data_IF_654793539095
#
_entry.id   IF_654793539095
#
_cell.length_a   1.000
_cell.length_b   1.000
_cell.length_c   1.000
_cell.angle_alpha   90.00
_cell.angle_beta   90.00
_cell.angle_gamma   90.00
#
_symmetry.space_group_name_H-M   'P 1'
#
loop_
_entity.id
_entity.type
_entity.pdbx_description
1 polymer ?
#
# COMPACT_ATOMS: atom_id res chain seq x y z
N UNK A 1 18.33 -3.70 -2.08
CA UNK A 1 17.86 -4.45 -0.93
C UNK A 1 18.19 -5.70 -0.20
N UNK A 2 19.13 -6.36 0.75
CA UNK A 2 19.22 -7.63 0.70
C UNK A 2 18.41 -7.68 1.96
N UNK A 3 17.63 -9.02 1.85
CA UNK A 3 17.46 -10.13 2.67
C UNK A 3 18.71 -10.77 3.42
N UNK A 4 18.25 -10.61 4.64
CA UNK A 4 19.59 -11.30 5.66
C UNK A 4 19.32 -13.03 5.84
N UNK A 5 20.36 -13.26 6.43
CA UNK A 5 19.95 -15.34 6.42
C UNK A 5 18.45 -15.34 7.62
N UNK A 6 17.93 -14.28 8.15
CA UNK A 6 16.58 -14.73 8.84
C UNK A 6 16.00 -15.00 8.03
N UNK A 7 15.69 -14.76 6.54
CA UNK A 7 14.64 -14.72 5.37
C UNK A 7 14.74 -16.28 4.60
N UNK A 8 13.69 -16.94 4.74
CA UNK A 8 14.26 -17.84 3.80
C UNK A 8 14.20 -17.58 2.57
N UNK A 9 15.31 -18.80 1.76
CA UNK A 9 15.30 -18.72 0.55
C UNK A 9 14.33 -18.65 -0.22
N UNK A 10 14.32 -17.74 -1.77
CA UNK A 10 13.34 -17.43 -2.56
C UNK A 10 12.85 -19.03 -3.30
N UNK A 11 11.41 -18.61 -2.74
CA UNK A 11 10.85 -20.13 -3.44
C UNK A 11 9.95 -19.25 -4.29
N UNK A 12 9.83 -20.15 -5.87
CA UNK A 12 9.27 -19.84 -6.86
C UNK A 12 8.01 -20.33 -7.12
N UNK A 13 6.78 -19.69 -7.73
CA UNK A 13 5.88 -20.05 -8.00
C UNK A 13 5.15 -19.11 -9.66
N UNK A 14 4.49 -20.09 -10.01
CA UNK A 14 3.83 -19.73 -11.24
C UNK A 14 2.35 -20.52 -11.24
N UNK A 15 1.82 -19.25 -11.52
CA UNK A 15 0.27 -19.53 -11.42
C UNK A 15 -0.25 -20.37 -12.67
N UNK A 16 -1.05 -21.59 -12.34
CA UNK A 16 -1.69 -22.49 -13.50
C UNK A 16 -0.47 -23.32 -13.65
N UNK A 17 0.57 -23.46 -13.37
CA UNK A 17 1.43 -24.63 -13.35
C UNK A 17 1.45 -25.16 -12.21
N UNK A 18 1.50 -24.05 -11.02
CA UNK A 18 2.08 -24.74 -9.64
C UNK A 18 1.11 -24.98 -8.79
N UNK A 19 0.71 -25.81 -8.36
CA UNK A 19 -0.36 -26.57 -7.24
C UNK A 19 -0.28 -25.77 -5.64
N UNK A 20 -1.02 -24.92 -5.07
CA UNK A 20 -0.95 -24.39 -3.58
C UNK A 20 -0.36 -25.73 -2.39
N UNK A 21 -0.55 -26.99 -2.79
CA UNK A 21 0.14 -28.06 -1.97
C UNK A 21 1.61 -28.25 -2.18
N UNK A 22 2.07 -27.36 -3.02
CA UNK A 22 3.82 -27.01 -3.19
C UNK A 22 4.41 -26.38 -1.96
N UNK A 23 3.52 -25.65 -1.47
CA UNK A 23 4.08 -24.67 -0.24
C UNK A 23 4.29 -25.63 0.68
N UNK A 24 3.77 -27.20 1.05
CA UNK A 24 3.68 -27.87 2.16
C UNK A 24 5.22 -28.01 2.29
N UNK A 25 6.07 -28.24 1.16
CA UNK A 25 7.52 -28.00 1.30
C UNK A 25 8.29 -27.39 1.77
N UNK A 26 7.70 -25.84 1.78
CA UNK A 26 8.64 -24.50 1.89
C UNK A 26 9.09 -24.15 3.73
N UNK A 27 8.71 -25.23 4.34
CA UNK A 27 9.33 -25.00 5.99
C UNK A 27 8.09 -23.89 6.72
N UNK A 28 6.98 -23.49 6.04
CA UNK A 28 6.52 -21.97 6.93
C UNK A 28 5.55 -22.86 7.95
N UNK A 29 4.92 -23.83 7.73
CA UNK A 29 3.75 -24.76 8.78
C UNK A 29 3.88 -24.63 10.10
N UNK A 30 3.23 -23.74 10.83
CA UNK A 30 2.32 -23.38 11.95
C UNK A 30 3.51 -22.21 12.56
N UNK A 31 4.27 -21.88 11.53
CA UNK A 31 4.96 -20.50 11.66
C UNK A 31 4.16 -19.09 11.77
N UNK A 32 4.42 -18.20 12.93
CA UNK A 32 3.92 -17.06 13.12
C UNK A 32 5.06 -16.25 12.48
N UNK A 33 4.68 -15.18 11.60
CA UNK A 33 5.66 -14.00 11.43
C UNK A 33 5.01 -13.54 9.78
N UNK A 34 5.66 -13.23 8.62
CA UNK A 34 5.53 -11.99 7.46
C UNK A 34 6.06 -13.07 6.55
N UNK A 35 5.49 -12.78 5.23
CA UNK A 35 6.05 -13.04 4.01
C UNK A 35 6.06 -12.16 3.11
N UNK A 36 7.16 -12.00 2.40
CA UNK A 36 6.71 -11.22 0.94
C UNK A 36 6.78 -12.26 -0.01
N UNK A 37 5.97 -11.11 -1.00
CA UNK A 37 5.82 -12.03 -2.52
C UNK A 37 5.88 -10.52 -3.59
N UNK A 38 7.12 -11.51 -3.77
CA UNK A 38 7.81 -10.08 -5.13
C UNK A 38 7.94 -10.92 -6.32
N UNK A 39 8.10 -9.99 -7.31
CA UNK A 39 8.49 -10.23 -9.17
C UNK A 39 9.39 -11.46 -9.13
N UNK A 40 8.89 -12.13 -10.25
CA UNK A 40 10.17 -13.26 -10.73
C UNK A 40 11.71 -13.05 -9.87
N UNK A 41 12.24 -11.97 -10.82
CA UNK A 41 13.79 -12.12 -10.53
C UNK A 41 14.33 -11.38 -9.25
N UNK A 42 13.07 -11.61 -7.99
CA UNK A 42 12.94 -11.49 -6.98
C UNK A 42 13.84 -9.63 -6.57
N UNK A 43 13.13 -8.75 -7.21
CA UNK A 43 13.79 -7.38 -7.27
C UNK A 43 12.90 -6.23 -6.69
N UNK A 44 11.51 -6.66 -7.01
CA UNK A 44 10.50 -5.76 -6.62
C UNK A 44 9.48 -6.30 -5.71
N UNK A 45 9.22 -5.96 -4.80
CA UNK A 45 8.09 -6.16 -3.69
C UNK A 45 6.80 -6.32 -4.04
N UNK A 46 5.89 -6.81 -4.24
CA UNK A 46 4.59 -6.86 -4.55
C UNK A 46 3.55 -7.21 -3.65
N UNK A 47 3.91 -7.85 -2.98
CA UNK A 47 2.80 -8.04 -1.58
C UNK A 47 3.70 -8.07 0.07
N UNK A 48 3.72 -7.85 0.76
CA UNK A 48 3.60 -8.26 2.08
C UNK A 48 2.48 -8.55 3.18
N UNK A 49 2.44 -9.67 3.99
CA UNK A 49 1.88 -9.88 4.70
C UNK A 49 1.96 -10.47 5.94
N UNK A 50 1.28 -10.68 6.81
CA UNK A 50 1.29 -11.56 8.18
C UNK A 50 0.59 -12.97 8.46
N UNK A 51 1.14 -13.76 9.54
CA UNK A 51 0.55 -14.87 9.88
C UNK A 51 0.73 -14.61 11.77
N UNK A 52 -0.22 -15.34 12.44
CA UNK A 52 -0.46 -15.33 13.75
C UNK A 52 0.43 -16.36 14.07
N UNK A 53 0.46 -17.50 13.50
CA UNK A 53 1.00 -18.74 14.03
C UNK A 53 -0.29 -20.12 13.90
N UNK A 54 -0.33 -21.25 14.95
CA UNK A 54 -1.00 -22.19 14.47
C UNK A 54 -2.37 -22.27 14.05
N UNK A 55 -3.05 -21.06 14.47
CA UNK A 55 -4.46 -21.06 14.28
C UNK A 55 -4.60 -19.94 12.52
N UNK A 56 -3.80 -19.27 11.85
CA UNK A 56 -3.75 -18.91 10.55
C UNK A 56 -2.53 -18.55 10.49
N UNK A 57 -1.56 -19.85 9.93
CA UNK A 57 0.47 -19.69 9.86
C UNK A 57 0.53 -19.23 8.74
N UNK A 58 2.00 -19.00 8.08
CA UNK A 58 1.98 -18.26 6.93
C UNK A 58 2.39 -19.38 6.16
N UNK A 59 2.30 -20.23 6.08
CA UNK A 59 1.50 -21.62 4.97
C UNK A 59 -0.08 -21.69 4.38
N UNK A 60 -1.06 -21.44 5.71
CA UNK A 60 -2.36 -21.70 5.18
C UNK A 60 -2.68 -19.98 4.88
N UNK A 61 -2.01 -18.71 4.94
CA UNK A 61 -2.16 -17.45 4.68
C UNK A 61 -1.89 -17.84 3.28
N UNK A 62 -0.42 -17.91 3.21
CA UNK A 62 -0.13 -18.08 1.58
C UNK A 62 -0.96 -18.77 0.62
N UNK A 63 -1.21 -20.54 1.00
CA UNK A 63 -2.59 -21.00 0.47
C UNK A 63 -3.67 -20.29 0.11
N UNK A 64 -4.35 -19.42 0.88
CA UNK A 64 -4.85 -18.65 0.49
C UNK A 64 -5.12 -17.85 -0.71
N UNK A 65 -3.74 -17.02 -0.45
CA UNK A 65 -3.36 -15.96 -1.79
C UNK A 65 -3.58 -17.03 -3.27
N UNK A 66 -2.75 -17.97 -3.18
CA UNK A 66 -2.07 -18.68 -4.19
C UNK A 66 -3.54 -19.93 -4.66
N UNK A 67 -4.39 -19.97 -3.94
CA UNK A 67 -5.17 -20.55 -4.39
C UNK A 67 -6.12 -19.99 -5.67
N UNK A 68 -5.58 -18.62 -6.07
CA UNK A 68 -6.47 -17.66 -6.61
C UNK A 68 -7.62 -17.81 -6.59
N UNK A 69 -8.95 -17.95 -5.24
CA UNK A 69 -9.90 -18.34 -5.38
C UNK A 69 -10.41 -17.14 -4.43
N UNK A 70 -11.58 -16.49 -4.63
CA UNK A 70 -12.33 -15.10 -3.33
C UNK A 70 -13.00 -16.07 -2.71
N UNK A 71 -13.48 -14.99 -1.46
CA UNK A 71 -12.79 -13.70 -1.46
C UNK A 71 -11.39 -14.38 -0.66
N UNK A 72 -10.72 -15.03 -0.35
CA UNK A 72 -9.52 -15.30 0.20
C UNK A 72 -8.11 -15.03 -0.29
N UNK A 73 -7.57 -14.00 0.17
CA UNK A 73 -6.07 -13.30 -0.17
C UNK A 73 -6.22 -12.30 -0.50
N UNK A 74 -5.03 -11.31 -0.95
CA UNK A 74 -4.90 -10.24 -1.66
C UNK A 74 -5.40 -10.21 -3.65
N UNK A 75 -6.02 -9.20 -4.02
CA UNK A 75 -6.64 -9.01 -4.99
C UNK A 75 -5.83 -9.08 -6.75
N UNK A 76 -4.83 -8.32 -5.83
CA UNK A 76 -3.73 -8.02 -7.18
C UNK A 76 -2.43 -9.73 -7.28
N UNK A 77 -2.40 -10.26 -6.04
CA UNK A 77 -1.77 -11.63 -6.15
C UNK A 77 -2.84 -12.84 -6.75
N UNK A 78 -3.91 -12.84 -6.43
CA UNK A 78 -4.94 -13.35 -6.96
C UNK A 78 -5.14 -13.41 -8.80
N UNK A 79 -5.07 -12.16 -9.03
CA UNK A 79 -5.01 -11.50 -10.73
C UNK A 79 -3.35 -12.43 -11.25
N UNK A 80 -2.26 -12.07 -10.99
CA UNK A 80 -0.93 -13.10 -11.14
C UNK A 80 -1.27 -14.55 -10.97
N UNK A 81 -1.74 -15.24 -9.86
CA UNK A 81 -1.64 -16.54 -10.01
C UNK A 81 -3.05 -16.84 -11.29
N UNK A 82 -3.80 -16.15 -11.76
CA UNK A 82 -4.71 -16.49 -12.34
C UNK A 82 -4.16 -16.01 -14.19
N UNK A 83 -3.72 -15.57 -14.15
CA UNK A 83 -3.00 -14.87 -15.09
C UNK A 83 -2.16 -15.77 -15.59
N UNK A 84 -1.58 -16.69 -14.93
CA UNK A 84 -0.45 -17.83 -14.93
C UNK A 84 1.00 -17.11 -14.64
N UNK A 85 1.11 -15.99 -13.85
CA UNK A 85 2.65 -15.17 -13.63
C UNK A 85 3.59 -16.04 -12.72
N UNK A 86 4.49 -15.76 -12.93
CA UNK A 86 5.45 -15.70 -12.13
C UNK A 86 6.35 -15.01 -11.20
N UNK A 87 6.30 -15.85 -9.88
CA UNK A 87 6.65 -14.61 -8.66
C UNK A 87 7.55 -15.27 -7.68
N UNK A 88 8.42 -14.51 -6.68
CA UNK A 88 9.41 -15.63 -5.69
C UNK A 88 8.50 -15.25 -4.64
N UNK A 89 8.85 -15.74 -3.18
CA UNK A 89 7.67 -15.98 -2.11
C UNK A 89 9.43 -16.14 -1.32
N UNK A 90 8.82 -15.46 0.02
CA UNK A 90 10.32 -15.63 1.04
C UNK A 90 9.39 -15.39 2.35
N UNK A 91 9.78 -16.11 3.47
CA UNK A 91 9.17 -15.62 4.81
C UNK A 91 10.10 -15.78 5.84
N UNK A 92 9.74 -15.22 7.19
CA UNK A 92 10.43 -14.71 8.27
C UNK A 92 9.85 -15.07 9.49
N UNK A 93 10.22 -16.31 10.12
CA UNK A 93 9.47 -15.86 11.72
C UNK A 93 9.53 -15.08 12.20
N UNK A 94 8.71 -14.42 13.13
CA UNK A 94 8.48 -13.14 14.16
C UNK A 94 7.57 -13.10 15.26
N UNK A 95 7.83 -12.96 16.35
CA UNK A 95 7.02 -13.01 17.85
C UNK A 95 5.90 -11.41 17.53
N UNK A 96 6.64 -10.56 17.08
CA UNK A 96 5.52 -9.66 16.64
C UNK A 96 5.05 -9.47 15.35
N UNK A 97 3.87 -10.34 14.21
CA UNK A 97 3.97 -10.48 12.97
C UNK A 97 3.33 -9.10 12.27
N UNK A 98 2.71 -8.12 13.47
CA UNK A 98 2.34 -7.20 13.50
C UNK A 98 3.14 -5.77 12.83
N UNK A 99 3.93 -5.91 13.89
CA UNK A 99 5.10 -4.78 13.86
C UNK A 99 6.09 -5.15 12.56
N UNK A 100 6.66 -6.23 12.51
CA UNK A 100 7.48 -6.73 11.12
C UNK A 100 6.55 -6.86 9.90
N UNK A 101 5.37 -7.23 9.97
CA UNK A 101 4.72 -6.46 8.92
C UNK A 101 4.54 -4.99 8.35
N UNK A 102 4.54 -4.19 9.37
CA UNK A 102 4.55 -2.85 9.19
C UNK A 102 6.05 -2.26 8.79
N UNK A 103 7.22 -2.91 9.79
CA UNK A 103 8.57 -2.43 9.19
C UNK A 103 8.68 -2.82 7.44
N UNK A 104 8.10 -3.70 6.85
CA UNK A 104 8.36 -4.77 5.72
C UNK A 104 7.64 -3.81 4.87
N UNK A 105 6.27 -3.39 5.38
CA UNK A 105 5.20 -1.85 4.36
C UNK A 105 6.30 -1.57 3.86
N UNK A 106 6.38 -0.55 4.76
CA UNK A 106 7.10 0.77 4.88
C UNK A 106 8.61 0.83 4.29
N UNK A 107 9.30 -0.27 4.37
CA UNK A 107 10.96 -0.55 3.84
C UNK A 107 10.40 -1.06 2.50
N UNK A 108 10.10 -1.86 2.51
CA UNK A 108 9.67 -3.04 1.15
C UNK A 108 8.86 -2.20 -0.08
N UNK A 109 7.85 -0.71 0.19
CA UNK A 109 7.18 -0.37 -0.90
C UNK A 109 6.23 -1.19 -1.22
N UNK A 110 5.44 -2.14 -1.17
CA UNK A 110 5.26 -3.12 -1.96
C UNK A 110 3.68 -2.54 -2.91
N UNK A 111 3.47 -3.28 -3.97
CA UNK A 111 2.66 -2.26 -5.01
C UNK A 111 1.16 -2.98 -4.34
N UNK A 112 0.82 -3.78 -3.72
CA UNK A 112 -0.54 -4.68 -3.48
C UNK A 112 -0.76 -4.67 -2.03
N UNK A 113 -0.08 -3.79 -1.21
CA UNK A 113 -0.33 -2.94 0.21
C UNK A 113 -1.23 -1.77 -0.07
N UNK A 114 -2.48 -1.76 -0.51
CA UNK A 114 -3.28 -0.50 -0.72
C UNK A 114 -3.38 0.13 0.94
N UNK A 115 -3.56 -0.70 1.45
CA UNK A 115 -4.33 -0.30 2.94
C UNK A 115 -3.53 -0.21 4.08
N UNK A 116 -3.41 1.43 4.41
CA UNK A 116 -2.62 1.65 5.88
C UNK A 116 -2.90 1.69 7.10
N UNK A 117 -3.82 0.82 7.47
CA UNK A 117 -3.73 -0.27 8.61
C UNK A 117 -2.73 -0.24 9.94
N UNK A 118 -1.84 0.04 9.24
CA UNK A 118 -0.22 -0.27 9.81
C UNK A 118 0.19 0.88 10.81
N UNK A 119 0.13 1.98 10.37
CA UNK A 119 0.09 3.20 10.39
C UNK A 119 -0.02 3.61 11.61
N UNK A 120 -1.23 3.07 12.54
CA UNK A 120 -1.52 3.72 13.90
C UNK A 120 -0.60 2.54 14.97
N UNK A 121 -0.15 1.68 14.33
CA UNK A 121 0.98 0.50 14.85
C UNK A 121 2.11 1.09 15.07
N UNK A 122 2.30 1.79 13.98
CA UNK A 122 3.96 2.53 14.06
C UNK A 122 4.41 3.92 14.67
N UNK A 123 2.87 4.48 15.08
CA UNK A 123 2.76 6.12 15.08
C UNK A 123 3.28 5.89 16.89
N UNK A 124 2.53 4.82 17.46
CA UNK A 124 2.78 4.48 18.71
C UNK A 124 3.97 3.39 19.54
N UNK A 125 4.75 2.91 18.35
CA UNK A 125 5.74 2.42 18.55
C UNK A 125 6.89 3.32 18.63
N UNK A 126 8.10 3.15 19.18
CA UNK A 126 9.09 3.94 20.18
C UNK A 126 10.10 3.56 18.07
N UNK A 127 10.55 4.83 18.04
CA UNK A 127 11.72 4.51 16.65
C UNK A 127 12.86 3.58 16.69
N UNK A 128 12.93 3.46 17.86
CA UNK A 128 14.26 2.72 18.47
C UNK A 128 13.55 0.82 18.45
N UNK A 129 12.10 0.64 18.75
CA UNK A 129 11.79 -0.50 18.48
C UNK A 129 11.62 -0.62 17.23
N UNK A 130 11.38 0.26 16.45
CA UNK A 130 11.16 -0.42 14.83
C UNK A 130 12.63 -0.12 14.04
N UNK A 131 13.23 0.21 14.76
CA UNK A 131 14.65 0.44 13.97
C UNK A 131 15.27 -1.22 14.41
N UNK A 132 15.27 -1.23 15.45
CA UNK A 132 15.84 -2.87 16.09
C UNK A 132 14.98 -4.20 15.70
N UNK A 133 13.42 -4.07 14.90
CA UNK A 133 13.12 -5.12 13.96
C UNK A 133 13.45 -4.89 12.86
N UNK A 134 13.93 -3.49 12.17
CA UNK A 134 14.34 -3.81 10.85
C UNK A 134 15.77 -4.07 10.52
N UNK A 135 16.32 -3.94 11.40
CA UNK A 135 17.80 -4.07 11.38
C UNK A 135 17.67 -5.88 11.77
N UNK A 136 16.60 -6.50 12.40
CA UNK A 136 16.57 -8.01 12.77
C UNK A 136 15.67 -8.52 11.32
N UNK A 137 15.32 -7.55 10.10
CA UNK A 137 14.42 -8.17 9.62
C UNK A 137 15.59 -7.87 8.12
N UNK A 138 17.01 -7.06 8.23
CA UNK A 138 17.97 -6.55 7.61
C UNK A 138 17.25 -5.55 6.09
N UNK A 139 16.41 -4.54 7.00
CA UNK A 139 15.55 -4.03 6.30
C UNK A 139 15.74 -2.74 6.83
N UNK A 140 17.40 -2.38 6.70
CA UNK A 140 18.24 -1.23 7.41
C UNK A 140 17.95 0.09 6.30
N UNK A 141 17.57 0.71 6.31
CA UNK A 141 17.72 2.05 5.02
C UNK A 141 18.41 3.15 5.66
N UNK A 142 18.90 4.00 5.43
CA UNK A 142 19.59 5.08 6.15
C UNK A 142 18.72 6.67 6.22
N UNK A 143 17.34 6.38 5.50
CA UNK A 143 16.45 7.60 6.13
C UNK A 143 15.61 6.74 7.72
N UNK A 144 15.39 8.39 8.27
CA UNK A 144 14.54 7.74 9.49
C UNK A 144 13.15 7.61 9.16
N UNK A 145 12.79 6.29 9.87
CA UNK A 145 11.85 5.43 9.48
C UNK A 145 10.13 6.20 9.25
N UNK A 146 10.02 7.31 10.39
CA UNK A 146 8.82 7.84 9.94
C UNK A 146 8.79 8.97 8.99
N UNK A 147 9.88 9.31 8.24
CA UNK A 147 9.70 9.79 7.22
C UNK A 147 9.47 8.53 6.12
N UNK A 148 10.01 7.93 5.74
CA UNK A 148 9.82 7.04 5.11
C UNK A 148 8.36 6.57 5.14
N UNK A 149 7.74 6.11 6.03
CA UNK A 149 6.04 6.45 6.91
C UNK A 149 5.64 7.29 6.05
N UNK A 150 5.66 8.12 6.59
CA UNK A 150 4.85 9.15 5.67
C UNK A 150 4.83 9.71 4.43
N UNK A 151 5.92 9.04 3.21
CA UNK A 151 5.99 9.05 2.25
C UNK A 151 5.30 7.73 1.36
N UNK A 152 5.37 6.39 2.01
CA UNK A 152 4.85 5.32 1.43
C UNK A 152 3.13 5.35 2.13
N UNK A 153 2.78 6.20 2.83
CA UNK A 153 1.33 6.84 2.83
C UNK A 153 0.26 7.34 1.65
N UNK A 154 1.33 8.25 1.31
CA UNK A 154 0.80 9.26 0.19
C UNK A 154 0.94 8.47 -1.07
N UNK A 155 2.12 7.63 -1.41
CA UNK A 155 2.09 6.72 -2.89
C UNK A 155 1.06 5.46 -2.59
N UNK A 156 0.27 5.02 -1.21
CA UNK A 156 -0.58 4.34 -1.44
C UNK A 156 -1.90 4.67 -1.24
N UNK A 157 -2.55 6.16 -0.94
CA UNK A 157 -3.30 6.66 -1.24
C UNK A 157 -3.91 6.68 -2.75
N UNK A 158 -2.20 7.39 -3.10
CA UNK A 158 -2.89 7.66 -4.62
C UNK A 158 -2.88 6.37 -5.22
N UNK A 159 -2.53 5.49 -5.40
CA UNK A 159 -2.63 4.10 -5.69
C UNK A 159 -4.23 3.61 -5.55
N UNK A 160 -4.63 3.57 -4.38
CA UNK A 160 -5.65 2.82 -3.98
C UNK A 160 -6.86 3.85 -4.64
N UNK A 161 -6.56 5.34 -4.60
CA UNK A 161 -7.43 6.25 -5.76
C UNK A 161 -7.39 5.52 -6.83
N UNK A 162 -6.44 5.63 -7.99
CA UNK A 162 -5.96 5.07 -8.97
C UNK A 162 -7.06 3.70 -9.58
N UNK A 163 -6.67 2.93 -8.45
CA UNK A 163 -7.72 1.52 -8.37
C UNK A 163 -8.95 1.74 -8.01
N UNK A 164 -9.21 2.40 -7.30
CA UNK A 164 -11.01 2.90 -6.91
C UNK A 164 -11.96 3.30 -8.23
N UNK A 165 -10.88 4.91 -9.44
CA UNK A 165 -11.32 4.93 -10.54
C UNK A 165 -11.16 3.72 -11.36
N UNK A 166 -10.57 3.36 -11.69
CA UNK A 166 -10.93 1.62 -12.82
C UNK A 166 -11.82 0.80 -12.41
N UNK A 167 -12.08 0.49 -11.00
CA UNK A 167 -13.14 -0.47 -10.56
C UNK A 167 -14.34 -0.20 -10.26
N UNK A 168 -14.21 1.35 -9.86
CA UNK A 168 -15.93 1.73 -9.75
C UNK A 168 -15.88 3.61 -10.11
N UNK A 169 -15.47 4.13 -11.85
CA UNK A 169 -15.47 5.00 -12.32
C UNK A 169 -16.79 6.24 -11.70
N UNK A 170 -17.94 5.31 -11.84
CA UNK A 170 -19.19 5.86 -11.69
C UNK A 170 -19.29 6.84 -10.14
N UNK A 171 -18.37 6.53 -9.21
CA UNK A 171 -18.26 6.60 -7.76
C UNK A 171 -16.85 7.70 -7.77
N UNK A 172 -16.26 7.74 -8.61
CA UNK A 172 -14.90 8.56 -8.92
C UNK A 172 -15.55 9.86 -10.13
N UNK A 173 -16.39 10.53 -9.40
CA UNK A 173 -16.68 11.94 -10.34
C UNK A 173 -15.74 12.82 -10.45
N UNK A 174 -15.21 13.07 -11.88
CA UNK A 174 -14.36 14.31 -11.70
C UNK A 174 -15.26 15.34 -10.89
N UNK A 175 -14.55 16.66 -10.46
CA UNK A 175 -14.98 17.56 -10.24
C UNK A 175 -15.82 18.70 -10.87
N UNK A 176 -15.51 18.50 -12.42
CA UNK A 176 -16.14 19.47 -13.22
C UNK A 176 -17.41 19.26 -14.02
N UNK A 177 -17.59 17.34 -13.85
CA UNK A 177 -18.93 16.97 -14.47
C UNK A 177 -20.77 17.47 -13.44
N UNK A 178 -20.52 17.82 -12.48
CA UNK A 178 -21.41 18.76 -11.31
C UNK A 178 -22.03 19.86 -12.28
N UNK A 179 -21.95 20.13 -13.38
CA UNK A 179 -21.99 21.50 -13.99
C UNK A 179 -23.62 21.97 -14.26
N UNK A 180 -24.60 20.88 -13.54
CA UNK A 180 -26.22 21.52 -13.23
C UNK A 180 -26.84 22.30 -11.37
N UNK A 181 -25.65 22.88 -10.84
CA UNK A 181 -26.16 23.32 -9.97
C UNK A 181 -24.88 24.29 -9.76
N UNK A 182 -25.51 25.21 -9.26
CA UNK A 182 -24.54 26.75 -9.45
C UNK A 182 -23.63 25.99 -8.10
N UNK A 183 -22.62 27.25 -7.83
CA UNK A 183 -21.06 26.90 -7.29
C UNK A 183 -21.05 27.93 -5.61
N UNK A 184 -21.38 26.67 -4.83
CA UNK A 184 -21.05 27.21 -3.56
C UNK A 184 -20.05 25.86 -3.16
N UNK A 185 -18.91 26.71 -3.35
CA UNK A 185 -17.79 25.75 -2.10
C UNK A 185 -17.70 24.23 -1.41
N UNK A 186 -17.38 23.42 -2.57
CA UNK A 186 -16.79 22.30 -2.53
C UNK A 186 -15.75 22.03 -2.22
N UNK A 187 -14.86 21.91 -0.73
CA UNK A 187 -14.18 21.51 -0.44
C UNK A 187 -14.48 19.68 -0.25
N UNK A 188 -13.34 18.82 -0.19
CA UNK A 188 -13.24 17.52 -0.46
C UNK A 188 -13.76 16.92 1.06
N UNK A 189 -14.55 16.19 0.76
CA UNK A 189 -15.07 15.36 2.38
C UNK A 189 -14.70 15.28 2.93
N UNK A 190 -12.99 15.21 3.51
CA UNK A 190 -11.90 14.29 4.51
C UNK A 190 -11.65 15.74 5.04
N UNK A 191 -11.83 17.30 4.70
CA UNK A 191 -10.64 18.37 4.85
C UNK A 191 -11.46 19.33 6.33
N UNK A 192 -12.50 18.86 7.31
CA UNK A 192 -13.56 19.47 8.44
C UNK A 192 -13.13 18.65 9.84
N UNK A 193 -11.43 18.37 9.75
CA UNK A 193 -10.94 18.55 11.67
C UNK A 193 -9.80 19.75 10.82
N UNK A 194 -10.04 20.84 11.59
CA UNK A 194 -8.86 21.93 12.70
C UNK A 194 -7.91 22.16 11.53
N UNK A 195 -8.10 23.18 10.99
CA UNK A 195 -7.28 24.40 10.89
C UNK A 195 -7.71 25.79 9.72
N UNK A 196 -8.40 27.06 10.18
CA UNK A 196 -8.20 27.98 9.03
C UNK A 196 -6.86 28.33 9.00
N UNK A 197 -6.60 28.16 7.48
CA UNK A 197 -6.18 29.25 7.13
C UNK A 197 -6.75 30.14 5.56
N UNK A 198 -6.32 31.16 5.39
CA UNK A 198 -7.02 32.26 4.19
C UNK A 198 -7.09 31.91 3.48
N UNK A 199 -8.66 32.49 2.72
CA UNK A 199 -9.12 32.21 1.25
C UNK A 199 -8.34 32.17 0.23
N UNK A 200 -7.47 31.64 -0.09
CA UNK A 200 -6.69 31.79 -1.74
C UNK A 200 -7.96 31.80 -3.11
N UNK A 201 -8.06 32.88 -3.50
CA UNK A 201 -9.37 32.55 -4.72
C UNK A 201 -8.80 31.28 -5.48
N UNK A 202 -9.45 30.95 -5.77
CA UNK A 202 -9.66 30.24 -7.58
C UNK A 202 -9.02 30.98 -8.82
N UNK A 203 -8.18 31.02 -9.45
CA UNK A 203 -7.60 31.28 -10.80
C UNK A 203 -8.20 31.77 -11.44
N UNK A 204 -9.71 31.40 -11.63
CA UNK A 204 -11.08 32.15 -12.91
C UNK A 204 -11.73 32.99 -11.53
N UNK A 205 -11.36 33.28 -10.75
CA UNK A 205 -12.17 34.51 -10.01
C UNK A 205 -10.21 35.66 -10.04
N UNK A 206 -9.28 35.10 -9.83
CA UNK A 206 -8.31 36.14 -9.71
C UNK A 206 -8.40 36.24 -11.61
N UNK A 207 -8.75 35.82 -12.55
CA UNK A 207 -9.11 36.30 -13.90
C UNK A 207 -10.04 37.04 -14.13
N UNK A 208 -11.09 37.18 -13.89
CA UNK A 208 -12.10 37.63 -13.37
C UNK A 208 -11.84 38.79 -13.16
N UNK A 209 -11.56 39.13 -12.18
CA UNK A 209 -10.93 40.31 -11.75
C UNK A 209 -10.15 40.98 -12.69
N UNK A 210 -8.86 40.63 -12.91
CA UNK A 210 -7.85 41.02 -14.14
C UNK A 210 -8.47 41.76 -15.01
N UNK A 211 -9.60 40.88 -16.01
CA UNK A 211 -10.15 41.46 -16.88
C UNK A 211 -11.21 42.59 -16.85
N UNK A 212 -12.17 42.35 -15.52
CA UNK A 212 -12.86 43.93 -14.73
C UNK A 212 -11.70 45.26 -14.89
N UNK A 213 -10.84 44.82 -14.26
CA UNK A 213 -9.90 46.04 -14.38
C UNK A 213 -9.17 46.27 -15.58
N UNK A 214 -8.93 45.06 -16.16
CA UNK A 214 -9.05 45.99 -17.81
C UNK A 214 -9.88 46.33 -18.77
N UNK A 215 -11.06 46.17 -18.52
CA UNK A 215 -12.48 46.42 -19.22
C UNK A 215 -12.44 48.38 -18.97
N UNK A 216 -12.18 48.23 -17.09
CA UNK A 216 -12.11 50.31 -16.55
C UNK A 216 -11.49 50.94 -16.75
N UNK A 217 -10.50 50.39 -17.41
CA UNK A 217 -8.96 51.05 -18.30
C UNK A 217 -9.67 52.09 -19.77
N UNK A 218 -10.44 50.93 -19.93
CA UNK A 218 -10.58 51.39 -22.02
C UNK A 218 -11.82 52.13 -22.06
N UNK A 219 -12.49 52.70 -20.77
CA UNK A 219 -13.47 53.28 -20.94
C UNK A 219 -13.47 54.62 -19.75
N UNK A 220 -12.26 54.89 -19.99
CA UNK A 220 -11.55 56.66 -19.49
C UNK A 220 -10.78 57.29 -20.26
#
# INVERSE_FOLDING_TARGET
MIFNGSWSPPFRFTGGKDTPERIENWGCKEKAGVYVIRNWDDTKTLYVGKANGTSCDIQQRLKDHLSGIPPAGNRGIRNLVRQGEGFTVRWVESRNPALSEAIAIIQLAPQYNLRCEWKELVDRTSDDDCLAEAARLGLISDQPFRRIAEKIVLSMREQEFAERVKTQPELVRPLWENEQTQPELVRPLWENEQTQPERVLPLWERNAKLDQERNNYRER
#
